data_IF_646151696004
#
_entry.id   IF_646151696004
#
_cell.length_a   1.000
_cell.length_b   1.000
_cell.length_c   1.000
_cell.angle_alpha   90.00
_cell.angle_beta   90.00
_cell.angle_gamma   90.00
#
_symmetry.space_group_name_H-M   'P 1'
#
loop_
_entity.id
_entity.type
_entity.pdbx_description
1 polymer ?
#
# COMPACT_ATOMS: atom_id res chain seq x y z
N UNK A 1 -17.65 -15.51 13.62
CA UNK A 1 -18.92 -16.34 14.70
C UNK A 1 -19.95 -15.83 15.49
N UNK A 2 -19.70 -14.45 16.05
CA UNK A 2 -20.94 -13.80 16.02
C UNK A 2 -22.21 -13.27 15.68
N UNK A 3 -21.91 -12.90 14.41
CA UNK A 3 -22.96 -12.60 13.45
C UNK A 3 -24.37 -13.57 13.57
N UNK A 4 -23.90 -14.88 13.19
CA UNK A 4 -24.95 -15.80 13.57
C UNK A 4 -25.75 -16.13 14.50
N UNK A 5 -25.83 -15.82 15.91
CA UNK A 5 -26.75 -15.81 16.49
C UNK A 5 -27.26 -14.25 16.80
N UNK A 6 -28.22 -14.09 16.88
CA UNK A 6 -28.96 -12.83 17.31
C UNK A 6 -28.54 -11.95 18.84
N UNK A 7 -27.13 -12.00 18.86
CA UNK A 7 -26.43 -11.28 20.30
C UNK A 7 -26.46 -9.52 20.34
N UNK A 8 -25.89 -9.12 18.96
CA UNK A 8 -25.79 -7.84 19.25
C UNK A 8 -26.88 -6.70 19.63
N UNK A 9 -28.12 -7.68 19.52
CA UNK A 9 -29.34 -6.81 20.01
C UNK A 9 -29.23 -6.72 21.82
N UNK A 10 -28.84 -7.85 22.24
CA UNK A 10 -28.63 -8.05 23.90
C UNK A 10 -27.58 -7.46 24.76
N UNK A 11 -26.43 -7.24 23.98
CA UNK A 11 -25.32 -6.50 24.57
C UNK A 11 -24.64 -5.46 23.21
N UNK A 12 -25.07 -4.59 23.23
CA UNK A 12 -24.54 -3.46 21.99
C UNK A 12 -23.34 -3.32 21.90
N UNK A 13 -22.75 -2.90 23.40
CA UNK A 13 -21.36 -2.09 23.26
C UNK A 13 -20.29 -3.40 23.03
N UNK A 14 -20.80 -4.50 24.06
CA UNK A 14 -20.03 -5.82 23.68
C UNK A 14 -20.09 -6.17 22.27
N UNK A 15 -20.62 -5.97 21.36
CA UNK A 15 -19.79 -5.96 20.07
C UNK A 15 -19.10 -5.12 19.13
N UNK A 16 -19.21 -3.71 19.85
CA UNK A 16 -18.47 -2.51 19.43
C UNK A 16 -17.12 -2.85 20.04
N UNK A 17 -16.98 -3.30 21.07
CA UNK A 17 -15.92 -3.35 21.83
C UNK A 17 -15.17 -4.82 21.48
N UNK A 18 -15.56 -5.23 20.98
CA UNK A 18 -15.02 -7.05 20.26
C UNK A 18 -14.72 -6.61 18.62
N UNK A 19 -15.30 -5.60 18.34
CA UNK A 19 -15.04 -5.46 16.90
C UNK A 19 -14.21 -4.39 16.99
N UNK A 20 -13.65 -3.37 18.05
CA UNK A 20 -12.99 -2.91 17.88
C UNK A 20 -11.79 -3.17 18.37
N UNK A 21 -11.53 -4.38 19.12
CA UNK A 21 -10.53 -5.03 19.84
C UNK A 21 -9.86 -6.23 18.57
N UNK A 22 -11.11 -6.62 17.45
CA UNK A 22 -10.26 -7.17 16.60
C UNK A 22 -9.72 -6.36 15.73
N UNK A 23 -10.45 -4.80 15.12
CA UNK A 23 -9.74 -4.00 14.65
C UNK A 23 -8.35 -3.24 14.94
N UNK A 24 -8.06 -2.98 16.18
CA UNK A 24 -7.23 -2.89 17.12
C UNK A 24 -6.05 -4.46 16.98
N UNK A 25 -4.66 -4.33 17.21
CA UNK A 25 -3.72 -4.27 16.39
C UNK A 25 -3.36 -5.54 15.53
N UNK A 26 -4.13 -6.45 15.62
CA UNK A 26 -4.48 -7.55 14.03
C UNK A 26 -4.33 -6.75 13.22
N UNK A 27 -5.04 -6.06 12.39
CA UNK A 27 -4.50 -5.23 11.40
C UNK A 27 -3.02 -4.83 11.68
N UNK A 28 -2.50 -4.25 12.66
CA UNK A 28 -1.42 -3.39 12.91
C UNK A 28 -0.50 -4.54 13.19
N UNK A 29 -0.59 -6.27 12.92
CA UNK A 29 0.82 -6.42 12.86
C UNK A 29 0.82 -6.67 11.29
N UNK A 30 0.07 -6.51 10.20
CA UNK A 30 0.18 -6.93 9.05
C UNK A 30 0.92 -5.35 9.03
N UNK A 31 0.40 -4.16 9.06
CA UNK A 31 0.81 -3.28 8.93
C UNK A 31 2.17 -2.78 8.90
N UNK A 32 2.56 -3.66 10.54
CA UNK A 32 3.92 -3.05 11.21
C UNK A 32 4.95 -3.97 10.19
N UNK A 33 4.48 -5.08 9.73
CA UNK A 33 5.15 -6.12 8.95
C UNK A 33 5.73 -5.43 7.86
N UNK A 34 4.77 -4.80 7.17
CA UNK A 34 4.84 -4.25 5.89
C UNK A 34 5.55 -3.05 5.81
N UNK A 35 5.31 -2.32 7.33
CA UNK A 35 6.06 -1.30 7.51
C UNK A 35 8.55 -1.55 7.45
N UNK A 36 8.01 -2.67 8.64
CA UNK A 36 9.31 -3.24 8.58
C UNK A 36 9.87 -3.56 7.50
N UNK A 37 9.44 -3.99 6.79
CA UNK A 37 10.21 -4.90 5.09
C UNK A 37 10.36 -3.21 4.25
N UNK A 38 9.21 -2.26 4.61
CA UNK A 38 9.56 -0.96 3.70
C UNK A 38 10.93 -0.56 4.31
N UNK A 39 10.99 -0.35 5.55
CA UNK A 39 12.26 0.21 6.26
C UNK A 39 13.44 -0.26 5.88
N UNK A 40 13.24 -2.03 5.83
CA UNK A 40 14.51 -2.24 5.17
C UNK A 40 14.90 -2.13 3.78
N UNK A 41 13.64 -2.84 2.62
CA UNK A 41 14.07 -1.87 1.51
C UNK A 41 14.35 -0.72 1.67
N UNK A 42 13.82 0.46 2.01
CA UNK A 42 14.19 2.19 2.29
C UNK A 42 15.46 1.63 2.43
N UNK A 43 16.21 1.53 3.46
CA UNK A 43 17.42 1.67 3.78
C UNK A 43 18.22 0.72 3.05
N UNK A 44 17.95 0.12 2.41
CA UNK A 44 19.07 -0.46 0.96
C UNK A 44 18.79 0.58 -0.16
N UNK A 45 17.52 1.34 -0.62
CA UNK A 45 17.63 1.70 -1.56
C UNK A 45 17.85 3.07 -1.27
N UNK A 46 17.80 3.69 0.19
CA UNK A 46 18.29 5.32 0.36
C UNK A 46 19.77 5.42 -0.19
N UNK A 47 20.47 4.46 -0.08
CA UNK A 47 21.54 4.69 -0.02
C UNK A 47 21.86 5.02 -1.73
N UNK A 48 20.92 4.85 -2.43
CA UNK A 48 20.97 4.31 -4.22
C UNK A 48 19.88 5.51 -4.87
N UNK A 49 18.71 5.95 -4.02
CA UNK A 49 17.42 6.37 -4.36
C UNK A 49 17.14 7.55 -3.57
N UNK A 50 16.31 9.11 -4.48
CA UNK A 50 16.00 10.28 -3.50
C UNK A 50 14.94 10.06 -2.54
N UNK A 51 14.40 10.33 -1.08
CA UNK A 51 13.57 10.33 -0.96
C UNK A 51 12.07 10.16 -1.58
N UNK A 52 11.79 11.54 -2.56
CA UNK A 52 10.33 11.30 -3.21
C UNK A 52 10.15 10.17 -4.09
N UNK A 53 10.97 9.96 -4.78
CA UNK A 53 10.97 8.46 -5.53
C UNK A 53 10.61 7.18 -4.77
N UNK A 54 11.32 6.92 -3.82
CA UNK A 54 10.66 5.97 -2.46
C UNK A 54 9.20 5.89 -2.42
N UNK A 55 9.32 6.92 -2.19
CA UNK A 55 7.50 7.70 -1.37
C UNK A 55 6.41 7.35 -2.82
N UNK A 56 6.83 8.11 -3.70
CA UNK A 56 6.03 7.63 -5.19
C UNK A 56 5.92 5.79 -5.63
N UNK A 57 7.07 5.05 -5.42
CA UNK A 57 7.17 3.06 -5.64
C UNK A 57 6.30 3.29 -4.11
N UNK A 58 6.57 3.56 -2.98
CA UNK A 58 5.68 2.92 -2.27
C UNK A 58 4.19 3.08 -1.84
N UNK A 59 4.22 4.35 -2.78
CA UNK A 59 2.23 4.74 -2.88
C UNK A 59 1.86 3.59 -4.30
N UNK A 60 3.02 3.64 -5.12
CA UNK A 60 2.26 2.68 -6.48
C UNK A 60 2.12 0.94 -5.72
N UNK A 61 3.29 0.66 -4.80
CA UNK A 61 2.70 -0.72 -4.19
C UNK A 61 1.83 -0.91 -3.16
N UNK A 62 0.78 0.35 -2.98
CA UNK A 62 -0.28 0.14 -2.01
C UNK A 62 -1.46 -0.22 -3.19
N UNK A 63 -1.16 0.71 -4.02
CA UNK A 63 -2.24 1.09 -5.12
C UNK A 63 -1.71 -0.24 -5.97
N UNK A 64 -1.41 -1.15 -5.78
CA UNK A 64 -0.68 -2.19 -7.07
C UNK A 64 -1.88 -3.09 -7.54
N UNK A 65 -3.24 -3.20 -6.63
CA UNK A 65 -4.38 -3.12 -7.57
C UNK A 65 -5.36 -2.62 -8.68
N UNK A 66 -5.38 -1.07 -7.99
CA UNK A 66 -5.74 0.26 -9.26
C UNK A 66 -4.32 0.15 -10.60
N UNK A 67 -3.34 -0.04 -10.26
CA UNK A 67 -1.89 -0.11 -11.18
C UNK A 67 -2.30 -1.53 -12.64
N UNK A 68 -2.69 -2.33 -11.68
CA UNK A 68 -2.81 -3.49 -12.61
C UNK A 68 -3.87 -3.28 -13.64
N UNK A 69 -5.33 -2.46 -13.26
CA UNK A 69 -6.45 -2.15 -14.17
C UNK A 69 -5.82 -1.01 -15.09
N UNK A 70 -5.09 -0.12 -15.24
CA UNK A 70 -4.35 0.99 -15.63
C UNK A 70 -3.59 0.86 -17.01
N UNK A 71 -3.65 1.37 -18.13
CA UNK A 71 -3.15 0.80 -19.46
C UNK A 71 -1.40 2.00 -19.25
N UNK A 72 -0.83 0.99 -19.22
CA UNK A 72 0.87 1.63 -19.73
C UNK A 72 0.96 1.99 -20.85
N UNK A 73 0.48 1.51 -22.11
CA UNK A 73 0.80 2.10 -23.16
C UNK A 73 1.17 3.26 -22.79
N UNK A 74 0.07 4.01 -23.05
CA UNK A 74 0.23 5.61 -23.10
C UNK A 74 1.15 6.12 -21.95
N UNK A 75 1.41 5.41 -21.13
CA UNK A 75 2.52 5.84 -20.09
C UNK A 75 4.14 5.88 -20.23
N UNK A 76 4.08 4.20 -21.03
CA UNK A 76 5.35 4.36 -22.20
C UNK A 76 5.55 5.24 -22.92
N UNK A 77 4.70 5.92 -23.56
CA UNK A 77 4.68 6.51 -24.86
C UNK A 77 5.56 7.80 -24.54
N UNK A 78 4.52 8.21 -23.48
CA UNK A 78 5.00 9.60 -22.71
C UNK A 78 6.25 9.43 -21.99
N UNK A 79 6.48 8.98 -21.80
CA UNK A 79 8.06 7.92 -21.22
C UNK A 79 9.05 8.61 -21.95
N UNK A 80 8.76 7.55 -23.31
CA UNK A 80 9.69 7.86 -24.02
C UNK A 80 9.90 9.07 -24.82
N UNK A 81 8.90 9.38 -25.63
CA UNK A 81 8.99 10.72 -25.89
C UNK A 81 9.89 11.65 -25.36
N UNK A 82 9.68 11.47 -24.18
CA UNK A 82 10.09 12.83 -22.82
C UNK A 82 11.41 12.17 -22.82
N UNK A 83 11.98 11.25 -23.02
CA UNK A 83 13.38 10.27 -22.92
C UNK A 83 13.79 10.26 -24.13
N UNK A 84 13.91 10.74 -25.25
CA UNK A 84 14.34 11.70 -26.41
C UNK A 84 15.80 12.22 -26.28
N UNK A 85 17.03 11.49 -25.47
CA UNK A 85 18.01 11.86 -25.76
C UNK A 85 18.58 11.76 -27.49
N UNK A 86 18.29 12.69 -28.04
CA UNK A 86 18.18 12.84 -29.66
C UNK A 86 19.96 12.83 -29.24
N UNK A 87 20.61 11.77 -29.83
CA UNK A 87 21.84 11.79 -30.14
C UNK A 87 22.27 12.12 -31.84
N UNK A 88 22.28 13.82 -31.80
CA UNK A 88 22.62 13.90 -33.50
C UNK A 88 24.56 13.34 -33.25
N UNK A 89 24.40 12.52 -34.92
CA UNK A 89 25.05 11.64 -35.11
C UNK A 89 25.59 13.09 -35.82
#
# INVERSE_FOLDING_TARGET
MLRRRKLHTVFPNTDIALRLFLTLPVTNASGERSFSKLAFVKNRLRSSMQQERVSNLTLMSIEHDILREMDFKNIIKAFSSKKTRRKHF
#
